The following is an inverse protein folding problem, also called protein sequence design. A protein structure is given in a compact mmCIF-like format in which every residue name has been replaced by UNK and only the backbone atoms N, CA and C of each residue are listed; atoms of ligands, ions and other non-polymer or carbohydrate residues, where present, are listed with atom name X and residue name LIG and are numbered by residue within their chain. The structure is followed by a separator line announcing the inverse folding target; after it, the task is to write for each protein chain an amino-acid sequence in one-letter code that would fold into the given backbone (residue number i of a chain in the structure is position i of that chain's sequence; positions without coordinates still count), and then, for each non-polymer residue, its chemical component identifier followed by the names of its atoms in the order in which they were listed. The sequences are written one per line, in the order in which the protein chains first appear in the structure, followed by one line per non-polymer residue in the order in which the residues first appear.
data_IF_226033827306
#
_entry.id   IF_226033827306
#
_cell.length_a   1.000
_cell.length_b   1.000
_cell.length_c   1.000
_cell.angle_alpha   90.00
_cell.angle_beta   90.00
_cell.angle_gamma   90.00
#
_symmetry.space_group_name_H-M   'P 1'
#
loop_
_entity.id
_entity.type
_entity.pdbx_description
1 polymer ?
#
# COMPACT_ATOMS: atom_id res chain seq x y z
N UNK A 1 4.83 -32.00 -0.73
CA UNK A 1 5.03 -30.45 -1.12
C UNK A 1 4.94 -29.78 -0.23
N UNK A 2 5.67 -29.05 0.46
CA UNK A 2 5.51 -27.76 0.60
C UNK A 2 5.20 -26.95 -0.15
N UNK A 3 4.19 -26.03 -0.60
CA UNK A 3 4.22 -25.15 -1.77
C UNK A 3 5.27 -24.40 -1.63
N UNK A 4 6.02 -24.30 -2.83
CA UNK A 4 7.11 -23.21 -3.16
C UNK A 4 6.87 -21.81 -2.95
N UNK A 5 5.44 -21.40 -2.93
CA UNK A 5 4.87 -20.07 -2.95
C UNK A 5 4.76 -19.81 -1.76
N UNK A 6 4.86 -20.61 -0.36
CA UNK A 6 4.40 -20.36 0.76
C UNK A 6 5.27 -19.12 1.46
N UNK A 7 6.41 -18.95 1.02
CA UNK A 7 7.08 -18.19 1.66
C UNK A 7 6.83 -16.50 0.78
N UNK A 8 5.98 -16.54 -0.50
CA UNK A 8 5.08 -15.24 -0.93
C UNK A 8 4.53 -15.12 -0.24
N UNK A 9 3.38 -16.29 0.06
CA UNK A 9 2.00 -15.98 0.61
C UNK A 9 2.24 -15.39 2.39
N UNK A 10 3.44 -15.97 2.94
CA UNK A 10 3.70 -15.27 4.32
C UNK A 10 4.31 -13.92 4.23
N UNK A 11 4.89 -13.58 3.16
CA UNK A 11 4.89 -12.16 2.88
C UNK A 11 4.13 -10.98 2.95
N UNK A 12 3.00 -11.93 2.29
CA UNK A 12 1.76 -10.78 1.37
C UNK A 12 1.02 -10.09 2.58
N UNK A 13 0.93 -11.50 3.31
CA UNK A 13 0.03 -11.57 4.92
C UNK A 13 0.89 -10.54 6.15
N UNK A 14 2.32 -10.47 6.12
CA UNK A 14 3.11 -9.56 6.72
C UNK A 14 3.02 -8.21 6.25
N UNK A 15 2.83 -7.94 4.34
CA UNK A 15 2.36 -6.51 4.23
C UNK A 15 1.23 -5.75 4.73
N UNK A 16 0.26 -6.95 4.77
CA UNK A 16 -1.21 -6.80 4.97
C UNK A 16 -1.56 -6.46 6.45
N UNK A 17 -0.60 -7.15 7.60
CA UNK A 17 -0.33 -6.64 8.72
C UNK A 17 0.01 -5.50 8.99
N UNK A 18 1.03 -5.20 8.15
CA UNK A 18 2.17 -3.87 8.55
C UNK A 18 0.70 -2.55 7.90
N UNK A 19 -0.06 -2.77 6.79
CA UNK A 19 -1.05 -1.89 6.46
C UNK A 19 -1.87 -1.83 7.74
N UNK A 20 -2.47 -2.58 8.13
CA UNK A 20 -3.63 -2.29 9.18
C UNK A 20 -3.29 -1.68 10.66
N UNK A 21 -1.83 -2.09 10.21
CA UNK A 21 -0.85 -1.23 11.99
C UNK A 21 -1.07 0.10 11.77
N UNK A 22 -0.68 0.69 10.27
CA UNK A 22 -0.58 2.29 9.45
C UNK A 22 -1.80 2.40 9.96
N UNK A 23 -3.10 1.62 9.60
CA UNK A 23 -4.60 2.27 10.06
C UNK A 23 -4.65 2.73 11.37
N UNK A 24 -4.29 1.66 12.34
CA UNK A 24 -4.47 1.91 13.36
C UNK A 24 -4.51 2.65 14.16
N UNK A 25 -3.28 3.34 13.48
CA UNK A 25 -2.14 4.78 13.86
C UNK A 25 -2.74 5.97 13.48
N UNK A 26 -4.11 5.95 12.55
CA UNK A 26 -4.44 7.36 12.30
C UNK A 26 -5.92 7.20 13.08
N UNK A 27 -6.22 6.52 14.35
CA UNK A 27 -7.33 6.74 14.78
C UNK A 27 -6.79 7.71 16.12
N UNK A 28 -5.74 7.86 16.40
CA UNK A 28 -5.16 8.63 17.54
C UNK A 28 -5.14 9.92 16.83
N UNK A 29 -4.50 10.08 15.62
CA UNK A 29 -4.14 11.35 14.90
C UNK A 29 -5.44 11.82 14.73
N UNK A 30 -6.74 11.27 14.25
CA UNK A 30 -7.78 11.59 13.97
C UNK A 30 -8.51 12.35 15.40
N UNK A 31 -8.17 11.94 16.43
CA UNK A 31 -8.72 11.99 17.77
C UNK A 31 -8.01 13.92 18.13
N UNK A 32 -6.49 13.79 17.40
CA UNK A 32 -6.17 14.94 17.55
C UNK A 32 -5.68 15.94 16.73
N UNK A 33 -6.41 15.52 15.73
CA UNK A 33 -6.92 16.46 14.51
C UNK A 33 -8.15 17.36 15.15
N UNK A 34 -9.35 16.34 15.52
CA UNK A 34 -10.51 16.86 16.04
C UNK A 34 -10.34 18.15 17.31
N UNK A 35 -9.59 17.75 18.17
CA UNK A 35 -9.36 18.85 19.23
C UNK A 35 -8.58 20.08 18.41
N UNK A 36 -7.58 19.50 17.86
CA UNK A 36 -7.28 20.96 17.46
C UNK A 36 -8.04 22.06 16.71
N UNK A 37 -9.12 21.16 15.74
CA UNK A 37 -9.79 22.16 15.30
C UNK A 37 -10.81 22.36 16.00
N UNK A 38 -11.33 22.08 17.40
CA UNK A 38 -12.27 22.37 18.43
C UNK A 38 -11.49 23.90 19.32
N UNK A 39 -9.95 23.85 19.49
CA UNK A 39 -10.00 24.82 19.55
C UNK A 39 -8.93 25.60 18.51
N UNK A 40 -9.42 25.83 17.30
CA UNK A 40 -9.55 26.79 16.06
C UNK A 40 -7.65 26.47 16.19
N UNK A 41 -6.71 26.31 16.58
CA UNK A 41 -5.59 25.90 16.36
C UNK A 41 -5.10 25.38 14.60
N UNK A 42 -5.36 25.98 13.81
CA UNK A 42 -5.18 25.88 12.39
C UNK A 42 -3.85 25.36 12.07
N UNK A 43 -2.48 25.46 13.01
CA UNK A 43 -1.05 25.08 12.71
C UNK A 43 -1.32 23.39 13.12
N UNK A 44 -1.61 23.17 14.06
CA UNK A 44 -1.50 21.92 14.80
C UNK A 44 -2.84 21.46 13.76
N UNK A 45 -4.02 21.68 13.64
CA UNK A 45 -4.80 21.07 12.54
C UNK A 45 -3.98 20.58 10.73
N UNK A 46 -3.54 21.96 10.16
CA UNK A 46 -2.60 21.33 9.12
C UNK A 46 -1.68 20.35 9.14
N UNK A 47 -1.05 20.30 10.40
CA UNK A 47 0.68 19.28 11.18
C UNK A 47 -0.46 17.65 11.18
N UNK A 48 -1.05 17.52 12.11
CA UNK A 48 -2.21 16.46 11.78
C UNK A 48 -2.67 15.80 10.43
N UNK A 49 -2.92 16.80 9.44
CA UNK A 49 -4.03 16.38 8.18
C UNK A 49 -2.67 15.70 7.65
N UNK A 50 -1.51 16.77 7.53
CA UNK A 50 -0.49 15.98 6.62
C UNK A 50 -0.05 14.49 7.27
N UNK A 51 0.35 14.79 8.43
CA UNK A 51 0.48 12.79 9.49
C UNK A 51 -0.15 12.10 8.89
N UNK A 52 -1.82 12.44 8.86
CA UNK A 52 -2.66 11.33 8.28
C UNK A 52 -2.88 10.94 6.95
N UNK A 53 -2.08 12.00 5.78
CA UNK A 53 -2.22 11.61 4.84
C UNK A 53 -1.13 10.52 4.54
N UNK A 54 0.10 11.20 5.45
CA UNK A 54 1.51 10.11 5.33
C UNK A 54 1.36 8.91 5.81
N UNK A 55 0.47 8.45 6.71
CA UNK A 55 0.32 7.67 7.71
C UNK A 55 -0.50 6.06 6.08
N UNK A 56 -1.76 7.36 5.77
CA UNK A 56 -2.49 6.82 5.09
C UNK A 56 -2.13 5.86 3.46
N UNK A 57 -0.74 7.20 3.08
CA UNK A 57 -0.09 6.93 1.81
C UNK A 57 0.95 5.50 2.20
N UNK A 58 1.47 5.50 3.36
CA UNK A 58 2.33 4.37 3.51
C UNK A 58 1.14 3.34 4.10
N UNK A 59 0.13 3.05 4.27
CA UNK A 59 -0.72 1.84 4.51
C UNK A 59 -1.07 1.51 2.76
N UNK A 60 -1.41 2.29 2.05
CA UNK A 60 -2.10 2.07 0.72
C UNK A 60 -0.66 0.85 -0.18
N UNK A 61 0.93 1.43 -0.09
CA UNK A 61 1.75 1.36 -0.59
C UNK A 61 2.11 -0.13 -0.25
N UNK A 62 1.90 -0.25 1.03
CA UNK A 62 1.82 -2.02 2.02
C UNK A 62 0.72 -2.21 1.31
N UNK A 63 -0.09 -2.18 1.14
CA UNK A 63 -1.40 -2.72 0.41
C UNK A 63 -1.22 -3.80 -1.36
N UNK A 64 -0.69 -2.55 -1.99
CA UNK A 64 -0.59 -2.78 -3.03
C UNK A 64 0.87 -3.65 -3.36
N UNK A 65 1.44 -3.62 -2.66
CA UNK A 65 2.57 -4.46 -2.87
C UNK A 65 2.25 -5.68 -2.95
N UNK A 66 1.44 -5.86 -0.71
CA UNK A 66 1.06 -7.08 -0.87
C UNK A 66 0.02 -7.60 -2.42
N UNK A 67 -0.87 -6.84 -2.59
CA UNK A 67 -1.77 -7.43 -4.14
C UNK A 67 -0.93 -7.95 -5.16
N UNK A 68 0.29 -7.27 -5.03
CA UNK A 68 1.26 -7.90 -6.18
C UNK A 68 1.90 -9.28 -6.04
N UNK A 69 2.02 -9.42 -4.84
CA UNK A 69 2.91 -10.25 -4.25
C UNK A 69 1.99 -11.65 -4.53
N UNK A 70 0.12 -11.16 -3.84
CA UNK A 70 -0.18 -12.22 -4.17
C UNK A 70 -1.12 -12.51 -5.47
N UNK A 71 -0.64 -12.02 -6.47
CA UNK A 71 -0.96 -12.08 -8.24
C UNK A 71 0.46 -12.58 -8.78
N UNK A 72 1.83 -12.54 -7.91
CA UNK A 72 2.51 -13.45 -8.35
C UNK A 72 2.60 -14.83 -7.66
N UNK A 73 1.89 -15.13 -6.40
CA UNK A 73 1.20 -16.26 -6.04
C UNK A 73 0.84 -17.02 -7.01
N UNK A 74 -0.56 -16.46 -7.12
CA UNK A 74 -1.56 -17.39 -8.41
C UNK A 74 -0.71 -17.30 -9.84
N UNK A 75 0.12 -16.55 -10.16
CA UNK A 75 0.98 -16.77 -11.19
C UNK A 75 1.73 -18.42 -10.68
N UNK A 76 2.83 -18.28 -9.86
CA UNK A 76 3.31 -19.07 -9.98
C UNK A 76 2.81 -20.49 -9.14
N UNK A 77 2.14 -20.43 -8.99
CA UNK A 77 1.18 -21.82 -8.83
C UNK A 77 0.22 -22.50 -9.93
N UNK A 78 0.00 -21.51 -11.23
CA UNK A 78 -0.19 -22.30 -12.38
C UNK A 78 1.32 -22.49 -12.99
N UNK A 79 2.19 -22.46 -12.57
CA UNK A 79 3.56 -22.95 -13.34
C UNK A 79 4.04 -24.71 -13.74
N UNK A 80 4.49 -25.04 -14.36
CA UNK A 80 4.62 -26.47 -13.76
C UNK A 80 5.39 -26.29 -13.18
N UNK A 81 5.66 -27.69 -11.92
CA UNK A 81 7.01 -27.81 -11.03
C UNK A 81 8.30 -27.51 -11.59
N UNK A 82 8.63 -28.24 -12.65
CA UNK A 82 9.64 -27.96 -13.23
C UNK A 82 10.46 -26.23 -13.82
N UNK A 83 9.27 -25.89 -13.50
CA UNK A 83 9.21 -24.29 -14.24
C UNK A 83 10.65 -23.46 -13.86
N UNK A 84 11.42 -22.75 -14.38
CA UNK A 84 12.88 -22.56 -13.74
C UNK A 84 12.51 -21.16 -12.98
N UNK A 85 11.13 -20.28 -13.75
CA UNK A 85 10.94 -19.47 -13.40
C UNK A 85 10.64 -19.11 -11.60
N UNK A 86 10.21 -20.48 -10.85
CA UNK A 86 10.35 -21.24 -9.32
C UNK A 86 11.33 -20.94 -8.78
N UNK A 87 12.55 -20.75 -9.57
CA UNK A 87 13.63 -20.46 -8.85
C UNK A 87 13.91 -18.95 -8.35
N UNK A 88 13.02 -18.17 -9.41
CA UNK A 88 13.19 -16.65 -8.68
C UNK A 88 12.46 -16.27 -7.34
N UNK A 89 11.68 -17.34 -6.90
CA UNK A 89 11.13 -16.91 -5.54
C UNK A 89 11.76 -16.51 -4.26
N UNK A 90 12.66 -17.00 -4.11
CA UNK A 90 13.29 -16.97 -3.07
C UNK A 90 14.28 -15.71 -3.24
N UNK A 91 14.64 -15.22 -4.03
CA UNK A 91 15.37 -13.97 -4.54
C UNK A 91 14.10 -12.81 -4.42
N UNK A 92 12.95 -12.72 -5.10
CA UNK A 92 12.12 -12.36 -4.82
C UNK A 92 11.55 -11.77 -2.91
N UNK A 93 11.37 -12.59 -2.71
CA UNK A 93 11.18 -12.90 -1.23
C UNK A 93 12.34 -11.94 -0.48
N UNK A 94 13.51 -12.08 -0.66
CA UNK A 94 14.68 -11.75 0.28
C UNK A 94 15.26 -9.90 -0.11
N UNK A 95 15.06 -9.66 -1.79
CA UNK A 95 14.15 -8.36 -1.94
C UNK A 95 13.84 -7.19 -1.15
N UNK A 96 12.23 -8.06 -1.05
CA UNK A 96 11.23 -7.63 -0.61
C UNK A 96 11.37 -7.23 1.09
N UNK A 97 12.09 -8.25 1.72
CA UNK A 97 12.53 -8.33 3.36
C UNK A 97 13.17 -7.32 2.99
N UNK A 98 14.73 -7.21 2.36
CA UNK A 98 15.79 -6.29 2.51
C UNK A 98 14.98 -4.48 2.39
N UNK A 99 13.90 -4.75 1.62
CA UNK A 99 13.27 -3.14 0.92
C UNK A 99 12.55 -2.60 2.71
N UNK A 100 11.76 -3.65 2.68
CA UNK A 100 11.19 -3.74 4.34
C UNK A 100 11.85 -3.03 5.71
N UNK A 101 13.35 -4.16 5.72
CA UNK A 101 14.21 -3.91 6.89
C UNK A 101 14.66 -2.31 6.79
N UNK A 102 14.40 -1.33 5.42
CA UNK A 102 15.19 0.05 5.28
C UNK A 102 13.97 0.77 6.13
N UNK A 103 12.71 0.51 6.41
CA UNK A 103 11.97 1.32 7.02
C UNK A 103 11.27 2.47 6.03
N UNK A 104 11.21 2.03 4.63
CA UNK A 104 10.73 3.25 3.67
C UNK A 104 10.18 2.71 2.52
N UNK A 105 8.45 2.91 2.64
CA UNK A 105 7.59 2.82 1.68
C UNK A 105 7.94 2.59 0.18
N UNK A 106 8.99 3.79 -0.11
CA UNK A 106 8.99 4.51 -1.33
C UNK A 106 9.93 3.81 -1.62
N UNK A 107 11.35 2.84 -0.51
CA UNK A 107 12.47 1.98 -1.31
C UNK A 107 11.39 0.51 -1.54
N UNK A 108 10.40 0.23 -0.92
CA UNK A 108 9.75 -0.72 -1.00
C UNK A 108 9.24 -0.81 -2.36
N UNK A 109 8.20 -0.61 -2.58
CA UNK A 109 7.88 -0.04 -3.74
C UNK A 109 8.69 -0.11 -5.41
N UNK A 110 9.97 0.65 -5.04
CA UNK A 110 10.47 0.76 -5.85
C UNK A 110 11.45 -0.50 -6.11
N UNK A 111 12.05 -1.12 -5.03
CA UNK A 111 12.08 -2.86 -5.25
C UNK A 111 11.46 -3.89 -5.61
N UNK A 112 9.71 -3.12 -5.55
CA UNK A 112 9.00 -4.44 -6.15
C UNK A 112 8.89 -4.13 -7.63
N UNK A 113 8.78 -3.05 -8.29
CA UNK A 113 9.23 -2.26 -9.49
C UNK A 113 10.14 -2.66 -10.20
N UNK A 114 11.53 -3.13 -9.43
CA UNK A 114 12.79 -4.04 -10.00
C UNK A 114 12.56 -5.07 -10.07
N UNK A 115 11.82 -5.67 -9.30
CA UNK A 115 11.25 -7.04 -9.09
C UNK A 115 10.50 -7.38 -10.71
N UNK A 116 9.62 -6.58 -10.57
CA UNK A 116 8.67 -7.05 -12.35
C UNK A 116 9.42 -7.26 -13.30
N UNK A 117 10.27 -5.53 -13.08
CA UNK A 117 11.04 -6.29 -14.85
C UNK A 117 12.43 -6.71 -15.00
N UNK A 118 12.63 -7.48 -13.84
CA UNK A 118 14.14 -8.23 -13.43
C UNK A 118 13.59 -9.80 -14.06
N UNK A 119 12.20 -10.27 -13.39
CA UNK A 119 11.71 -11.48 -13.42
C UNK A 119 10.70 -11.90 -14.53
N UNK A 120 9.77 -10.55 -14.80
CA UNK A 120 8.46 -10.87 -15.89
C UNK A 120 8.75 -9.42 -16.66
N UNK A 121 7.89 -10.15 -17.74
CA UNK A 121 7.65 -9.66 -18.81
C UNK A 121 6.49 -8.57 -18.74
N UNK A 122 6.60 -7.57 -19.77
CA UNK A 122 5.15 -6.16 -19.87
C UNK A 122 4.39 -6.76 -19.26
N UNK A 123 3.44 -7.64 -20.14
CA UNK A 123 2.57 -8.47 -19.93
C UNK A 123 1.82 -9.28 -18.69
N UNK A 124 3.07 -9.91 -18.77
CA UNK A 124 2.59 -10.67 -17.12
C UNK A 124 2.92 -9.47 -15.69
N UNK A 125 3.12 -8.24 -16.48
CA UNK A 125 3.15 -7.30 -15.27
C UNK A 125 1.88 -6.83 -15.51
N UNK A 126 1.42 -6.26 -16.07
CA UNK A 126 0.38 -5.97 -16.88
C UNK A 126 -1.20 -6.32 -15.78
N UNK A 127 -0.94 -7.66 -16.18
CA UNK A 127 -1.72 -8.95 -15.03
C UNK A 127 -2.11 -8.06 -13.50
N UNK A 128 -0.81 -8.57 -12.64
CA UNK A 128 0.04 -7.89 -11.48
C UNK A 128 -0.84 -6.49 -11.16
N UNK A 129 -0.80 -5.59 -12.07
CA UNK A 129 -1.03 -4.22 -11.88
C UNK A 129 -2.49 -4.05 -11.91
N UNK A 130 -3.04 -4.55 -12.83
CA UNK A 130 -4.91 -4.29 -13.05
C UNK A 130 -5.51 -4.79 -11.81
N UNK A 131 -5.23 -6.23 -10.61
CA UNK A 131 -5.54 -6.71 -9.97
C UNK A 131 -5.41 -6.00 -8.59
N UNK A 132 -4.34 -4.94 -8.53
CA UNK A 132 -4.25 -3.95 -7.75
C UNK A 132 -4.58 -2.63 -7.98
N UNK A 133 -5.23 -2.48 -9.14
CA UNK A 133 -6.02 -1.20 -9.70
C UNK A 133 -7.25 -1.16 -9.27
N UNK A 134 -8.29 -2.70 -9.02
CA UNK A 134 -9.57 -2.76 -9.14
C UNK A 134 -9.85 -2.48 -7.59
N UNK A 135 -8.84 -2.78 -6.58
CA UNK A 135 -8.95 -2.11 -5.21
C UNK A 135 -8.44 -1.05 -4.42
N UNK A 136 -8.40 -0.17 -5.61
CA UNK A 136 -7.20 0.77 -5.21
C UNK A 136 -7.26 1.91 -5.72
N UNK A 137 -9.18 2.40 -6.02
CA UNK A 137 -9.62 3.70 -6.63
C UNK A 137 -9.94 4.28 -5.13
N UNK A 138 -9.56 5.03 -4.44
CA UNK A 138 -10.09 6.06 -3.96
C UNK A 138 -8.97 7.51 -4.64
N UNK A 139 -9.94 8.05 -5.47
CA UNK A 139 -9.74 9.52 -6.20
C UNK A 139 -9.61 10.42 -5.09
N UNK A 140 -8.83 10.57 -4.91
CA UNK A 140 -8.53 11.69 -4.17
C UNK A 140 -7.02 12.57 -3.86
N UNK A 141 -6.91 13.45 -4.47
CA UNK A 141 -5.95 14.61 -4.95
C UNK A 141 -5.02 14.37 -5.94
N UNK A 142 -5.68 14.72 -6.79
CA UNK A 142 -4.69 15.96 -7.95
C UNK A 142 -4.07 17.06 -7.03
N UNK A 143 -2.45 16.79 -7.50
CA UNK A 143 -1.44 17.12 -6.73
C UNK A 143 -1.36 18.71 -6.62
N UNK A 144 -2.72 19.51 -7.10
CA UNK A 144 -2.71 20.79 -7.78
C UNK A 144 -4.15 21.69 -7.38
N UNK A 145 -4.64 21.63 -6.24
CA UNK A 145 -5.42 22.14 -6.12
C UNK A 145 -5.57 22.45 -3.98
N UNK A 146 -4.83 23.61 -4.09
CA UNK A 146 -4.77 24.26 -2.65
C UNK A 146 -6.15 24.34 -2.09
N UNK A 147 -6.59 23.25 -1.27
CA UNK A 147 -7.98 23.45 -0.32
C UNK A 147 -8.03 24.96 0.30
N UNK A 148 -8.86 25.54 -0.47
CA UNK A 148 -8.59 27.13 -0.07
C UNK A 148 -10.28 27.53 1.38
N UNK A 149 -11.06 25.50 1.28
CA UNK A 149 -11.90 26.04 2.05
C UNK A 149 -12.08 24.47 2.63
N UNK A 150 -12.03 24.87 3.47
CA UNK A 150 -11.97 23.48 4.86
C UNK A 150 -13.05 23.08 5.33
N UNK A 151 -13.94 24.34 4.96
CA UNK A 151 -15.19 24.41 5.11
C UNK A 151 -16.60 23.44 4.45
N UNK A 152 -16.58 23.69 2.79
CA UNK A 152 -16.82 22.81 2.01
C UNK A 152 -16.32 21.69 1.95
N UNK A 153 -15.32 20.69 2.23
CA UNK A 153 -15.10 19.57 2.80
C UNK A 153 -16.22 18.70 3.69
N UNK A 154 -16.22 19.21 5.01
CA UNK A 154 -17.13 19.24 5.62
C UNK A 154 -18.65 18.88 5.57
N UNK A 155 -19.51 20.12 4.38
CA UNK A 155 -20.45 19.89 3.82
C UNK A 155 -20.28 19.36 3.17
N UNK A 156 -19.36 18.59 2.43
CA UNK A 156 -19.77 17.26 1.56
C UNK A 156 -19.99 15.70 1.95
N UNK A 157 -19.07 15.79 3.11
CA UNK A 157 -19.16 14.13 3.97
C UNK A 157 -20.13 14.30 4.22
N UNK A 158 -21.20 15.30 5.42
CA UNK A 158 -22.50 15.10 5.80
C UNK A 158 -23.72 14.54 5.32
N UNK A 159 -23.53 13.87 3.79
CA UNK A 159 -24.35 13.60 2.57
C UNK A 159 -24.51 11.87 2.50
N UNK A 160 -23.67 11.19 3.50
CA UNK A 160 -22.98 9.68 3.02
C UNK A 160 -23.38 8.88 4.65
N UNK A 161 -24.02 9.39 5.79
CA UNK A 161 -24.17 8.80 6.68
C UNK A 161 -25.52 8.77 6.73
N UNK A 162 -26.18 8.15 6.10
CA UNK A 162 -28.04 7.71 6.70
C UNK A 162 -28.19 6.19 6.44
#
# INVERSE_FOLDING_TARGET
MESKTKALISLSENLRNLADECEKEIEPEKRKLKEAIQKGDTRQTEKHTKNMVGIRHEAVNFRQIANRIDSMVDYFENEPEQSPVLSWIPAIVESVNSALETGNPKKLLKAMNKIEKQYFDKEVVAKFKYSAATESTPTFMSKDEKPHNWFDIFKVKNLVFL
#
